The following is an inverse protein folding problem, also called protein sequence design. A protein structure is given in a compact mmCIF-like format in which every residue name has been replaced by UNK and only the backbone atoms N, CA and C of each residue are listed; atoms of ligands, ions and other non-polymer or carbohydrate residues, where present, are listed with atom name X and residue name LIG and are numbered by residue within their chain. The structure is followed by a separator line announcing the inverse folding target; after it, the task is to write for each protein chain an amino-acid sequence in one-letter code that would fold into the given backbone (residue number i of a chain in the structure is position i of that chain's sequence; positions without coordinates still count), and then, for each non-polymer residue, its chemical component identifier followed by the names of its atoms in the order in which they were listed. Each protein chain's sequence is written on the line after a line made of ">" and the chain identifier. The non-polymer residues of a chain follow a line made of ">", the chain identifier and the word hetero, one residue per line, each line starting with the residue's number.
data_IF_683429758057
#
_entry.id   IF_683429758057
#
_cell.length_a   1.000
_cell.length_b   1.000
_cell.length_c   1.000
_cell.angle_alpha   90.00
_cell.angle_beta   90.00
_cell.angle_gamma   90.00
#
_symmetry.space_group_name_H-M   'P 1'
#
loop_
_entity.id
_entity.type
_entity.pdbx_description
1 polymer ?
#
# COMPACT_ATOMS: atom_id res chain seq x y z
N UNK A 1 6.57 0.35 12.05
CA UNK A 1 5.37 0.65 10.75
C UNK A 1 5.83 1.48 9.67
N UNK A 2 6.09 1.35 8.36
CA UNK A 2 5.91 2.17 7.66
C UNK A 2 4.49 2.67 6.89
N UNK A 3 4.39 3.90 6.68
CA UNK A 3 3.22 4.37 5.89
C UNK A 3 3.26 4.95 4.37
N UNK A 4 1.99 4.72 3.50
CA UNK A 4 2.89 4.96 2.43
C UNK A 4 1.23 5.37 1.90
N UNK A 5 1.57 6.10 0.87
CA UNK A 5 0.20 6.43 0.08
C UNK A 5 0.44 6.85 -1.85
N UNK A 6 -0.41 6.04 -2.59
CA UNK A 6 -0.37 6.83 -3.74
C UNK A 6 -1.82 6.88 -4.59
N UNK A 7 -1.61 7.93 -5.25
CA UNK A 7 -3.08 8.49 -5.89
C UNK A 7 -3.57 7.34 -7.31
N UNK A 8 -3.02 6.68 -7.63
CA UNK A 8 -3.07 5.64 -8.61
C UNK A 8 -3.43 4.44 -8.05
N UNK A 9 -4.88 3.96 -8.14
CA UNK A 9 -5.38 3.00 -7.70
C UNK A 9 -5.03 1.51 -8.78
N UNK A 10 -4.89 1.78 -10.05
CA UNK A 10 -4.29 0.91 -10.99
C UNK A 10 -3.16 0.16 -10.31
N UNK A 11 -1.89 1.25 -10.28
CA UNK A 11 -0.79 1.08 -10.07
C UNK A 11 -0.58 0.07 -8.58
N UNK A 12 -1.52 0.74 -8.02
CA UNK A 12 -1.95 -0.08 -6.22
C UNK A 12 -2.23 -1.09 -6.23
N UNK A 13 -3.19 -1.58 -6.69
CA UNK A 13 -3.58 -3.40 -7.55
C UNK A 13 -2.93 -4.02 -8.02
N UNK A 14 -2.19 -2.88 -8.98
CA UNK A 14 -1.11 -4.24 -9.64
C UNK A 14 0.24 -4.61 -8.81
N UNK A 15 0.53 -3.81 -7.77
CA UNK A 15 1.27 -3.78 -6.58
C UNK A 15 0.84 -4.83 -5.96
N UNK A 16 -0.37 -4.79 -5.41
CA UNK A 16 -1.14 -5.71 -4.12
C UNK A 16 -0.91 -7.39 -5.09
N UNK A 17 -1.60 -7.64 -6.37
CA UNK A 17 -1.19 -8.98 -7.41
C UNK A 17 -0.45 -9.47 -7.33
N UNK A 18 0.89 -8.49 -7.55
CA UNK A 18 2.14 -9.24 -8.08
C UNK A 18 2.76 -9.44 -6.24
N UNK A 19 2.15 -8.73 -4.62
CA UNK A 19 2.78 -9.59 -3.81
C UNK A 19 1.56 -10.70 -3.55
N UNK A 20 0.41 -10.94 -4.05
CA UNK A 20 -0.16 -11.74 -3.44
C UNK A 20 0.65 -13.27 -4.51
N UNK A 21 0.59 -12.85 -5.20
CA UNK A 21 1.46 -13.92 -6.45
C UNK A 21 2.63 -14.52 -5.57
N UNK A 22 3.30 -13.56 -5.36
CA UNK A 22 4.90 -13.83 -4.71
C UNK A 22 4.59 -14.78 -2.96
N UNK A 23 3.90 -14.31 -2.96
CA UNK A 23 3.67 -15.40 -1.26
C UNK A 23 2.53 -16.15 -1.49
N UNK A 24 1.58 -16.63 -2.74
CA UNK A 24 1.06 -17.59 -2.86
C UNK A 24 -0.55 -17.39 -2.45
N UNK A 25 -0.73 -16.21 -1.99
CA UNK A 25 -2.33 -15.79 -1.73
C UNK A 25 -3.15 -16.38 -3.20
N UNK A 26 -4.40 -16.79 -2.90
CA UNK A 26 -5.33 -17.19 -3.75
C UNK A 26 -6.62 -16.83 -3.21
N UNK A 27 -7.19 -16.26 -4.20
CA UNK A 27 -8.41 -15.49 -3.67
C UNK A 27 -9.31 -16.36 -3.26
N UNK A 28 -10.17 -15.89 -1.93
CA UNK A 28 -10.63 -14.77 -1.90
C UNK A 28 -9.12 -13.94 -0.46
N UNK A 29 -8.02 -15.02 -0.49
CA UNK A 29 -7.20 -14.62 0.25
C UNK A 29 -6.16 -13.05 -1.04
N UNK A 30 -5.62 -12.45 0.32
CA UNK A 30 -5.09 -11.22 -0.17
C UNK A 30 -3.94 -10.69 0.98
N UNK A 31 -3.05 -10.40 0.71
CA UNK A 31 -1.99 -9.47 1.59
C UNK A 31 -2.19 -7.77 2.12
N UNK A 32 -2.94 -7.60 1.08
CA UNK A 32 -3.23 -5.97 1.70
C UNK A 32 -4.93 -5.82 0.96
N UNK A 33 -5.48 -4.87 1.45
CA UNK A 33 -7.32 -4.17 1.41
C UNK A 33 -6.75 -4.14 -0.40
N UNK A 34 -7.73 -4.88 -1.21
CA UNK A 34 -8.02 -4.27 -2.32
C UNK A 34 -8.23 -2.39 -2.63
N UNK A 35 -7.95 -2.51 -3.83
CA UNK A 35 -8.17 -0.84 -3.96
C UNK A 35 -9.78 -0.01 -3.99
N UNK A 36 -10.96 -1.07 -4.37
CA UNK A 36 -12.13 -0.27 -3.90
C UNK A 36 -12.63 -0.30 -2.58
N UNK A 37 -11.39 -0.93 -1.93
CA UNK A 37 -11.90 -0.75 -0.15
C UNK A 37 -10.85 -0.44 0.53
N UNK A 38 -9.89 -0.01 -0.08
CA UNK A 38 -8.45 0.31 0.76
C UNK A 38 -8.86 2.00 1.23
N UNK A 39 -8.46 2.35 2.43
CA UNK A 39 -8.63 3.73 2.86
C UNK A 39 -7.79 4.50 2.06
N UNK A 40 -8.44 6.04 2.38
CA UNK A 40 -8.24 6.98 1.12
C UNK A 40 -7.96 7.88 2.25
N UNK A 41 -6.47 9.07 1.96
CA UNK A 41 -6.96 11.06 2.41
C UNK A 41 -7.74 11.34 1.74
N UNK A 42 -7.43 12.62 2.47
CA UNK A 42 -8.53 13.89 1.77
C UNK A 42 -8.73 14.11 0.74
N UNK A 43 -7.62 14.07 -0.06
CA UNK A 43 -7.12 14.15 -1.72
C UNK A 43 -7.64 12.84 -2.21
N UNK A 44 -8.12 11.96 -1.67
CA UNK A 44 -8.40 10.72 -2.63
C UNK A 44 -7.39 9.78 -3.00
N UNK A 45 -6.33 9.88 -2.16
CA UNK A 45 -5.20 9.14 -2.70
C UNK A 45 -5.53 7.66 -1.65
N UNK A 46 -5.10 6.30 -1.83
CA UNK A 46 -4.83 5.52 -0.98
C UNK A 46 -3.87 5.24 -0.17
N UNK A 47 -4.15 5.00 1.01
CA UNK A 47 -3.53 4.83 1.95
C UNK A 47 -2.94 3.32 2.39
N UNK A 48 -1.74 2.90 2.88
CA UNK A 48 -1.56 1.81 3.05
C UNK A 48 -0.44 2.06 4.27
N UNK A 49 -0.61 1.08 5.60
CA UNK A 49 0.16 0.49 6.61
C UNK A 49 0.62 -0.21 6.50
N UNK A 50 2.46 -0.61 6.66
CA UNK A 50 3.23 -2.02 6.00
C UNK A 50 3.97 -1.86 7.32
N UNK A 51 3.64 -3.46 8.18
CA UNK A 51 4.57 -3.34 9.66
C UNK A 51 6.44 -3.37 8.75
N UNK A 52 7.56 -3.39 9.73
CA UNK A 52 8.84 -2.83 9.09
C UNK A 52 8.76 -4.51 8.78
N UNK A 53 8.72 -5.39 8.94
CA UNK A 53 9.08 -6.86 8.59
C UNK A 53 9.03 -7.12 7.51
N UNK A 54 7.40 -6.72 7.16
CA UNK A 54 7.07 -6.67 5.78
C UNK A 54 7.97 -6.27 4.68
N UNK A 55 8.24 -5.17 5.24
CA UNK A 55 9.55 -4.45 4.08
C UNK A 55 10.57 -5.20 3.69
N UNK A 56 11.14 -6.04 4.50
CA UNK A 56 12.17 -7.13 4.39
C UNK A 56 12.17 -8.19 3.33
N UNK A 57 10.75 -8.72 3.17
CA UNK A 57 10.85 -9.34 2.14
C UNK A 57 10.89 -9.53 1.07
N UNK A 58 11.66 -10.28 0.28
CA UNK A 58 12.63 -10.55 -0.88
C UNK A 58 11.77 -9.74 -1.81
N UNK A 59 10.71 -9.61 -2.36
CA UNK A 59 9.90 -8.34 -3.77
C UNK A 59 9.63 -7.46 -3.05
N UNK A 60 9.03 -7.22 -1.71
CA UNK A 60 9.39 -5.81 -0.77
C UNK A 60 10.26 -5.36 -1.09
N UNK A 61 11.15 -5.54 -0.52
CA UNK A 61 12.57 -4.67 -0.98
C UNK A 61 12.73 -4.65 -2.19
N UNK A 62 12.67 -5.01 -3.21
CA UNK A 62 12.84 -5.11 -4.47
C UNK A 62 12.31 -3.67 -5.12
N UNK A 63 10.86 -3.81 -5.06
CA UNK A 63 9.23 -3.22 -5.44
C UNK A 63 9.42 -1.91 -4.87
N UNK A 64 9.78 -1.91 -3.63
CA UNK A 64 9.37 -0.52 -2.53
C UNK A 64 10.24 0.65 -3.30
N UNK A 65 11.70 0.40 -3.35
CA UNK A 65 12.53 1.56 -3.51
C UNK A 65 12.45 2.09 -4.82
N UNK A 66 11.68 1.20 -5.92
CA UNK A 66 11.73 1.59 -7.15
C UNK A 66 10.08 2.40 -7.85
N UNK A 67 9.31 1.73 -6.67
CA UNK A 67 8.14 3.02 -6.38
C UNK A 67 8.37 4.48 -6.02
N UNK A 68 9.08 4.35 -4.64
CA UNK A 68 9.73 5.34 -4.10
C UNK A 68 10.39 6.47 -5.11
N UNK A 69 11.52 5.54 -6.21
CA UNK A 69 12.07 6.88 -6.65
C UNK A 69 11.63 6.80 -8.01
N UNK A 70 10.50 6.17 -8.21
CA UNK A 70 9.26 6.94 -9.45
C UNK A 70 8.79 7.89 -9.21
N UNK A 71 8.51 8.23 -7.80
CA UNK A 71 7.49 8.97 -7.15
C UNK A 71 5.54 8.31 -6.95
N UNK A 72 6.18 7.26 -7.45
CA UNK A 72 4.36 6.59 -7.85
C UNK A 72 3.74 6.48 -6.68
N UNK A 73 4.61 5.95 -5.28
CA UNK A 73 4.34 5.96 -4.19
C UNK A 73 4.94 7.32 -3.16
N UNK A 74 3.92 7.55 -2.07
CA UNK A 74 5.03 8.10 -1.24
C UNK A 74 5.02 8.05 0.06
N UNK A 75 6.19 8.25 0.68
CA UNK A 75 6.05 7.51 2.36
C UNK A 75 5.49 8.91 3.17
N UNK A 76 4.74 8.41 3.85
CA UNK A 76 3.73 9.46 4.53
C UNK A 76 3.87 9.01 6.43
N UNK A 77 3.80 10.16 7.11
CA UNK A 77 4.01 9.91 8.57
C UNK A 77 2.89 8.97 8.92
N UNK A 78 2.76 8.55 10.49
CA UNK A 78 1.47 7.59 10.82
C UNK A 78 0.39 9.04 10.93
N UNK A 79 0.50 10.08 11.43
CA UNK A 79 -0.30 11.34 11.71
C UNK A 79 -1.25 11.19 10.54
N UNK A 80 -0.65 10.90 9.43
CA UNK A 80 -1.69 11.21 7.85
C UNK A 80 -2.17 10.84 7.82
N UNK A 81 -1.40 8.70 7.72
CA UNK A 81 -2.30 7.92 7.77
C UNK A 81 -3.52 7.57 8.85
N UNK A 82 -3.60 7.69 10.29
CA UNK A 82 -4.21 7.95 11.15
C UNK A 82 -5.65 9.15 10.63
N UNK A 83 -4.98 9.91 10.34
CA UNK A 83 -5.75 10.82 9.99
C UNK A 83 -6.85 10.53 8.83
N UNK A 84 -6.77 9.56 8.01
CA UNK A 84 -6.99 9.16 6.55
C UNK A 84 -7.72 8.22 7.10
N UNK A 85 -7.42 7.02 8.14
CA UNK A 85 -8.26 5.52 8.70
C UNK A 85 -9.57 6.15 9.08
N UNK A 86 -9.27 7.28 10.04
CA UNK A 86 -10.43 7.78 11.48
C UNK A 86 -11.31 8.88 10.53
N UNK A 87 -11.04 8.97 8.97
CA UNK A 87 -12.71 10.18 8.81
C UNK A 87 -13.88 8.93 8.63
N UNK A 88 -14.81 10.21 9.01
CA UNK A 88 -16.26 9.36 8.93
C UNK A 88 -16.65 9.63 7.54
N UNK A 89 -17.34 8.53 6.76
CA UNK A 89 -17.80 8.28 5.37
C UNK A 89 -18.88 9.38 5.25
#
# INVERSE_FOLDING_TARGET
>A
MRFFCTADASLYEQVRLTLDAAWGHVAPTTCIEPAPTAPRDAQGRIVLAVNDEFCEYSVAVELLPQLLASGAVEEIDEAAYVSAVNRPA
#
